data_IF_632163055646
#
_entry.id   IF_632163055646
#
_cell.length_a   1.000
_cell.length_b   1.000
_cell.length_c   1.000
_cell.angle_alpha   90.00
_cell.angle_beta   90.00
_cell.angle_gamma   90.00
#
_symmetry.space_group_name_H-M   'P 1'
#
loop_
_entity.id
_entity.type
_entity.pdbx_description
1 polymer ?
#
# COMPACT_ATOMS: atom_id res chain seq x y z
N UNK A 1 -0.07 -6.36 -3.47
CA UNK A 1 -0.80 -4.25 -3.47
C UNK A 1 -2.11 -4.97 -2.70
N UNK A 2 -2.98 -5.78 -3.04
CA UNK A 2 -4.18 -5.96 -2.39
C UNK A 2 -4.00 -6.39 -1.03
N UNK A 3 -2.97 -7.05 -0.21
CA UNK A 3 -2.49 -7.78 0.62
C UNK A 3 -2.72 -6.11 1.75
N UNK A 4 -1.93 -5.44 1.73
CA UNK A 4 -1.94 -4.05 1.93
C UNK A 4 -3.80 -3.19 2.71
N UNK A 5 -4.48 -3.60 1.78
CA UNK A 5 -6.20 -3.48 1.84
C UNK A 5 -6.36 -4.36 3.06
N UNK A 6 -5.83 -5.29 2.46
CA UNK A 6 -6.80 -6.38 3.40
C UNK A 6 -6.11 -6.42 5.03
N UNK A 7 -4.75 -6.14 5.10
CA UNK A 7 -4.20 -5.77 6.40
C UNK A 7 -4.61 -4.59 6.89
N UNK A 8 -4.72 -2.94 6.32
CA UNK A 8 -5.00 -2.10 7.10
C UNK A 8 -6.85 -1.95 7.66
N UNK A 9 -7.47 -3.08 6.75
CA UNK A 9 -8.74 -3.17 7.02
C UNK A 9 -8.81 -3.90 8.09
N UNK A 10 -8.25 -5.70 8.52
CA UNK A 10 -8.02 -6.08 9.55
C UNK A 10 -7.27 -5.78 10.45
N UNK A 11 -6.46 -4.94 10.67
CA UNK A 11 -5.63 -4.12 11.59
C UNK A 11 -6.49 -2.45 12.49
N UNK A 12 -7.65 -2.21 11.58
CA UNK A 12 -8.18 -1.25 11.36
C UNK A 12 -6.52 -0.12 11.52
N UNK A 13 -5.88 -0.09 10.54
CA UNK A 13 -4.78 1.17 10.27
C UNK A 13 -5.46 1.85 9.37
N UNK A 14 -4.94 2.91 9.39
CA UNK A 14 -5.67 4.21 9.09
C UNK A 14 -4.92 4.72 7.28
N UNK A 15 -3.26 4.00 7.84
CA UNK A 15 -2.58 4.57 6.14
C UNK A 15 -2.08 3.03 6.59
N UNK A 16 -1.73 2.96 4.53
CA UNK A 16 -0.39 1.72 4.47
C UNK A 16 -0.08 2.42 3.11
N UNK A 17 1.23 1.88 2.93
CA UNK A 17 1.94 2.27 1.83
C UNK A 17 2.52 0.76 0.74
N UNK A 18 2.14 0.71 -0.10
CA UNK A 18 2.65 -0.49 -1.01
C UNK A 18 3.77 0.38 -2.07
N UNK A 19 4.86 -0.21 -2.20
CA UNK A 19 5.97 0.25 -3.25
C UNK A 19 6.13 -1.13 -4.18
N UNK A 20 6.84 -0.72 -5.32
CA UNK A 20 7.75 -1.65 -5.94
C UNK A 20 8.72 -1.20 -6.76
N UNK A 21 9.45 -1.70 -7.40
CA UNK A 21 10.96 -1.15 -8.32
C UNK A 21 10.75 -1.65 -9.89
N UNK A 22 10.95 -0.56 -10.48
CA UNK A 22 10.52 -1.13 -12.21
C UNK A 22 11.80 -0.96 -12.49
N UNK A 23 11.96 -2.08 -13.30
CA UNK A 23 13.34 -2.22 -14.54
C UNK A 23 13.64 -1.04 -14.95
N UNK A 24 15.26 -0.63 -14.99
CA UNK A 24 15.13 0.41 -15.66
C UNK A 24 15.30 1.75 -15.04
N UNK A 25 15.56 1.65 -13.62
CA UNK A 25 15.93 2.28 -12.49
C UNK A 25 14.52 2.99 -11.63
N UNK A 26 13.56 2.66 -11.96
CA UNK A 26 12.40 3.15 -11.51
C UNK A 26 11.83 2.78 -10.69
N UNK A 27 10.90 3.72 -10.10
CA UNK A 27 10.32 2.93 -8.54
C UNK A 27 8.70 3.65 -8.68
N UNK A 28 7.88 2.98 -8.08
CA UNK A 28 6.57 4.00 -7.88
C UNK A 28 6.06 3.16 -6.61
N UNK A 29 5.48 4.56 -5.56
CA UNK A 29 4.90 4.00 -4.25
C UNK A 29 3.54 4.40 -4.46
N UNK A 30 2.67 3.93 -3.44
CA UNK A 30 1.10 4.21 -3.54
C UNK A 30 0.67 4.12 -1.52
N UNK A 31 0.17 5.51 -1.59
CA UNK A 31 -0.35 5.53 -0.12
C UNK A 31 -1.99 5.23 -0.08
N UNK A 32 -2.12 4.09 0.63
CA UNK A 32 -3.44 3.43 0.65
C UNK A 32 -3.93 4.29 1.61
N UNK A 33 -5.33 5.05 2.05
CA UNK A 33 -5.78 5.56 3.78
C UNK A 33 -7.29 4.39 3.78
N UNK A 34 -7.51 3.88 4.78
CA UNK A 34 -8.73 3.44 5.42
C UNK A 34 -9.42 4.25 5.81
N UNK A 35 -10.61 4.55 4.88
CA UNK A 35 -11.49 5.31 5.14
C UNK A 35 -12.69 4.97 5.42
N UNK A 36 -12.68 3.67 6.15
CA UNK A 36 -14.08 2.96 6.84
C UNK A 36 -13.99 3.55 8.23
#
# INVERSE_FOLDING_TARGET
>A
MSEILSFCRRRNLRYGIGSACIGGGQGIAILFQNVD
#
